data_IF_185152159111
#
_entry.id   IF_185152159111
#
_cell.length_a   1.000
_cell.length_b   1.000
_cell.length_c   1.000
_cell.angle_alpha   90.00
_cell.angle_beta   90.00
_cell.angle_gamma   90.00
#
_symmetry.space_group_name_H-M   'P 1'
#
loop_
_entity.id
_entity.type
_entity.pdbx_description
1 polymer ?
#
# COMPACT_ATOMS: atom_id res chain seq x y z
N UNK A 1 -11.34 -17.11 -31.59
CA UNK A 1 -12.83 -18.49 -31.40
C UNK A 1 -14.43 -17.64 -32.25
N UNK A 2 -15.11 -16.60 -31.74
CA UNK A 2 -16.09 -16.84 -32.10
C UNK A 2 -16.46 -16.54 -33.73
N UNK A 3 -15.50 -16.17 -34.46
CA UNK A 3 -15.20 -15.88 -35.75
C UNK A 3 -15.16 -16.99 -36.61
N UNK A 4 -14.02 -18.11 -35.85
CA UNK A 4 -14.28 -19.26 -36.83
C UNK A 4 -15.40 -20.38 -36.61
N UNK A 5 -16.13 -20.48 -35.43
CA UNK A 5 -17.20 -21.12 -35.11
C UNK A 5 -18.70 -20.24 -35.84
N UNK A 6 -18.06 -19.50 -36.46
CA UNK A 6 -19.76 -18.33 -36.29
C UNK A 6 -20.52 -18.49 -35.37
N UNK A 7 -19.98 -18.54 -34.45
CA UNK A 7 -20.80 -18.23 -32.87
C UNK A 7 -20.91 -16.84 -32.59
N UNK A 8 -21.90 -16.32 -32.65
CA UNK A 8 -22.65 -14.97 -32.43
C UNK A 8 -21.62 -14.42 -30.61
N UNK A 9 -22.24 -15.91 -29.89
CA UNK A 9 -22.08 -15.62 -28.49
C UNK A 9 -20.95 -15.00 -28.10
N UNK A 10 -20.27 -16.53 -29.03
CA UNK A 10 -18.85 -16.80 -27.96
C UNK A 10 -17.83 -15.36 -29.00
N UNK A 11 -18.69 -14.48 -29.96
CA UNK A 11 -17.67 -13.67 -30.43
C UNK A 11 -17.68 -12.66 -29.52
N UNK A 12 -19.64 -12.22 -28.93
CA UNK A 12 -19.95 -11.12 -27.94
C UNK A 12 -18.88 -11.27 -26.72
N UNK A 13 -18.99 -12.35 -26.39
CA UNK A 13 -18.13 -12.79 -25.24
C UNK A 13 -16.69 -12.36 -24.84
N UNK A 14 -15.76 -12.64 -26.48
CA UNK A 14 -14.55 -12.25 -26.61
C UNK A 14 -14.31 -10.93 -26.50
N UNK A 15 -15.51 -10.50 -27.83
CA UNK A 15 -14.95 -9.13 -27.42
C UNK A 15 -15.24 -8.24 -25.73
N UNK A 16 -16.51 -9.11 -25.21
CA UNK A 16 -16.24 -7.82 -23.91
C UNK A 16 -15.59 -8.36 -22.85
N UNK A 17 -14.61 -9.52 -23.18
CA UNK A 17 -13.33 -9.89 -22.03
C UNK A 17 -12.55 -9.40 -22.70
N UNK A 18 -12.31 -8.83 -23.96
CA UNK A 18 -10.91 -7.96 -24.70
C UNK A 18 -11.24 -6.53 -23.83
N UNK A 19 -12.09 -5.99 -24.36
CA UNK A 19 -12.70 -4.60 -23.82
C UNK A 19 -12.46 -4.53 -22.11
N UNK A 20 -12.89 -5.12 -21.15
CA UNK A 20 -12.94 -5.02 -19.92
C UNK A 20 -11.14 -5.79 -19.72
N UNK A 21 -10.50 -6.55 -20.26
CA UNK A 21 -8.91 -6.71 -20.07
C UNK A 21 -8.26 -5.47 -20.15
N UNK A 22 -8.48 -4.84 -21.63
CA UNK A 22 -7.62 -3.68 -22.40
C UNK A 22 -7.80 -2.34 -20.99
N UNK A 23 -8.94 -1.89 -20.78
CA UNK A 23 -9.62 -1.11 -19.92
C UNK A 23 -8.65 -0.86 -18.57
N UNK A 24 -9.12 -2.22 -18.20
CA UNK A 24 -8.11 -2.57 -16.84
C UNK A 24 -6.87 -2.94 -16.83
N UNK A 25 -5.98 -3.20 -17.93
CA UNK A 25 -4.52 -3.10 -18.39
C UNK A 25 -4.18 -1.21 -18.11
N UNK A 26 -4.92 -0.34 -18.74
CA UNK A 26 -4.76 0.86 -19.45
C UNK A 26 -4.86 1.76 -17.98
N UNK A 27 -6.07 1.19 -17.14
CA UNK A 27 -6.02 1.81 -15.50
C UNK A 27 -4.88 1.17 -14.53
N UNK A 28 -4.34 0.44 -14.88
CA UNK A 28 -2.84 -0.18 -14.19
C UNK A 28 -1.60 0.32 -14.66
N UNK A 29 -1.73 0.57 -15.79
CA UNK A 29 -0.44 1.62 -16.46
C UNK A 29 -0.75 2.68 -16.10
N UNK A 30 -2.29 3.64 -15.61
CA UNK A 30 -1.98 5.05 -15.31
C UNK A 30 -1.64 5.08 -14.16
N UNK A 31 -1.90 4.03 -13.34
CA UNK A 31 -1.73 4.38 -11.73
C UNK A 31 -0.32 3.75 -11.29
N UNK A 32 0.42 2.84 -12.55
CA UNK A 32 1.93 3.09 -12.03
C UNK A 32 2.35 4.33 -12.86
N UNK A 33 2.27 5.32 -13.22
CA UNK A 33 2.78 6.49 -14.20
C UNK A 33 3.24 5.92 -15.39
N UNK A 34 3.46 4.76 -15.98
CA UNK A 34 3.94 3.55 -17.07
C UNK A 34 3.08 3.92 -18.37
N UNK A 35 4.02 3.96 -19.68
CA UNK A 35 2.61 3.92 -21.03
C UNK A 35 2.37 2.01 -20.82
N UNK A 36 1.69 2.13 -21.48
CA UNK A 36 1.26 0.61 -21.91
C UNK A 36 1.89 0.03 -23.16
N UNK A 37 3.18 0.50 -23.82
CA UNK A 37 4.27 0.50 -24.09
C UNK A 37 5.37 0.19 -23.34
N UNK A 38 5.97 0.83 -22.62
CA UNK A 38 6.84 0.62 -21.67
C UNK A 38 6.60 -0.77 -20.80
N UNK A 39 5.74 -1.03 -20.88
CA UNK A 39 5.23 -2.15 -20.27
C UNK A 39 5.36 -2.99 -20.90
N UNK A 40 5.09 -2.91 -22.07
CA UNK A 40 4.93 -4.03 -22.72
C UNK A 40 6.14 -4.70 -23.66
N UNK A 41 7.12 -3.41 -23.62
CA UNK A 41 8.52 -3.32 -24.75
C UNK A 41 9.51 -3.54 -22.96
N UNK A 42 8.95 -2.82 -22.06
CA UNK A 42 10.04 -2.57 -20.86
C UNK A 42 10.66 -4.24 -20.40
N UNK A 43 10.85 -5.19 -20.91
CA UNK A 43 11.94 -6.45 -20.30
C UNK A 43 12.99 -7.00 -21.70
N UNK A 44 12.71 -6.29 -22.94
CA UNK A 44 13.77 -6.50 -23.74
C UNK A 44 14.54 -4.95 -24.49
N UNK A 45 15.85 -4.95 -23.69
CA UNK A 45 16.90 -4.16 -23.79
C UNK A 45 16.98 -2.91 -22.20
N UNK A 46 18.10 -3.52 -21.52
CA UNK A 46 18.22 -2.65 -21.12
C UNK A 46 18.93 -1.38 -21.43
N UNK A 47 19.38 -0.27 -21.24
CA UNK A 47 19.47 0.86 -21.73
C UNK A 47 18.34 2.54 -21.74
N UNK A 48 18.54 2.95 -20.95
CA UNK A 48 19.15 3.81 -20.43
C UNK A 48 19.11 4.27 -19.10
N UNK A 49 20.36 3.48 -18.24
CA UNK A 49 20.61 4.22 -17.39
C UNK A 49 21.12 5.44 -17.26
N UNK A 50 20.33 6.19 -16.99
CA UNK A 50 20.89 7.42 -16.46
C UNK A 50 21.16 7.18 -15.12
N UNK A 51 22.92 6.82 -15.30
CA UNK A 51 23.74 7.20 -14.02
C UNK A 51 24.04 8.33 -13.39
N UNK A 52 23.59 8.75 -12.37
CA UNK A 52 23.59 10.23 -11.69
C UNK A 52 22.82 10.64 -11.24
N UNK A 53 22.89 10.26 -9.45
CA UNK A 53 21.85 10.76 -8.52
C UNK A 53 21.80 9.81 -7.13
N UNK A 54 22.90 10.27 -6.53
CA UNK A 54 23.15 9.37 -5.20
C UNK A 54 22.13 9.77 -4.50
N UNK A 55 20.80 9.22 -4.56
CA UNK A 55 19.85 9.72 -3.04
C UNK A 55 20.54 9.57 -2.19
N UNK A 56 20.50 10.27 -1.06
CA UNK A 56 21.24 10.05 0.20
C UNK A 56 21.23 8.57 1.37
N UNK A 57 22.02 8.27 1.08
CA UNK A 57 22.28 6.95 1.76
C UNK A 57 22.62 7.23 3.09
N UNK A 58 21.53 6.99 3.70
CA UNK A 58 21.93 7.01 5.53
C UNK A 58 21.25 7.91 6.10
N UNK A 59 20.12 7.80 6.16
CA UNK A 59 19.37 8.92 7.09
C UNK A 59 19.19 7.44 9.04
N UNK A 60 18.86 7.98 9.67
CA UNK A 60 18.92 7.40 11.28
C UNK A 60 17.38 7.39 11.26
N UNK A 61 16.42 6.20 11.37
CA UNK A 61 15.69 5.69 11.47
C UNK A 61 14.86 5.66 12.56
N UNK A 62 14.05 5.76 12.72
CA UNK A 62 13.48 5.43 14.46
C UNK A 62 12.91 4.39 14.54
N UNK A 63 13.44 3.11 15.73
CA UNK A 63 12.75 2.21 15.75
C UNK A 63 11.61 2.20 16.95
N UNK A 64 10.16 1.91 16.69
CA UNK A 64 9.26 1.82 17.75
C UNK A 64 8.96 0.68 18.68
N UNK A 65 9.10 0.69 19.57
CA UNK A 65 8.34 -0.67 20.65
C UNK A 65 6.85 -1.08 20.72
N UNK A 66 6.80 -2.07 20.49
CA UNK A 66 5.07 -2.76 20.17
C UNK A 66 4.34 -2.31 21.71
N UNK A 67 4.45 -1.75 22.72
CA UNK A 67 3.94 -1.27 23.49
C UNK A 67 3.65 0.39 23.26
N UNK A 68 4.61 0.95 22.66
CA UNK A 68 4.87 2.40 22.41
C UNK A 68 3.61 2.76 21.54
N UNK A 69 4.02 1.75 20.19
CA UNK A 69 3.18 1.62 19.27
C UNK A 69 1.53 1.30 19.47
N UNK A 70 1.46 0.52 20.32
CA UNK A 70 0.11 -0.16 20.67
C UNK A 70 -0.67 1.24 21.92
N UNK A 71 0.24 2.21 22.71
CA UNK A 71 -0.35 3.18 23.22
C UNK A 71 -0.54 4.40 22.18
N UNK A 72 0.13 4.76 21.10
CA UNK A 72 -0.20 5.57 20.17
C UNK A 72 -1.34 5.30 19.95
N UNK A 73 -1.37 4.17 19.71
CA UNK A 73 -2.83 4.00 18.71
C UNK A 73 -4.16 3.67 19.22
N UNK A 74 -4.18 3.64 20.91
CA UNK A 74 -5.60 3.50 21.56
C UNK A 74 -5.31 4.62 21.89
N UNK A 75 -4.55 5.82 22.44
CA UNK A 75 -5.11 6.75 22.26
C UNK A 75 -5.36 8.00 21.26
N UNK A 76 -5.08 7.25 20.05
CA UNK A 76 -5.37 8.19 19.08
C UNK A 76 -6.83 8.24 18.45
N UNK A 77 -7.59 9.66 17.80
CA UNK A 77 -9.15 9.45 17.89
C UNK A 77 -9.23 8.91 16.55
N UNK A 78 -7.97 9.21 15.07
CA UNK A 78 -8.36 8.97 13.85
C UNK A 78 -6.63 7.94 13.44
N UNK A 79 -7.33 6.65 13.55
CA UNK A 79 -5.99 5.34 12.90
C UNK A 79 -6.04 5.51 11.24
N UNK A 80 -5.43 5.12 10.39
CA UNK A 80 -5.56 5.07 8.92
C UNK A 80 -4.65 3.64 8.56
N UNK A 81 -4.97 2.33 8.42
CA UNK A 81 -4.34 1.05 7.76
C UNK A 81 -3.98 1.83 6.66
N UNK A 82 -2.75 1.21 6.18
CA UNK A 82 -2.72 1.36 4.60
C UNK A 82 -1.72 -0.14 4.40
N UNK A 83 -2.45 -0.99 3.80
CA UNK A 83 -2.45 -2.81 3.38
C UNK A 83 -1.46 -2.47 2.52
N UNK A 84 -0.38 -3.44 2.43
CA UNK A 84 0.29 -3.74 1.09
C UNK A 84 0.64 -5.19 0.76
N UNK A 85 1.33 -5.40 -0.03
CA UNK A 85 1.41 -6.69 -0.54
C UNK A 85 2.36 -7.89 0.99
N UNK A 86 2.90 -7.10 1.94
CA UNK A 86 3.43 -7.82 2.87
C UNK A 86 2.33 -8.15 3.80
N UNK A 87 1.40 -7.62 3.96
CA UNK A 87 0.06 -8.00 4.62
C UNK A 87 -0.23 -9.37 4.23
N UNK A 88 -0.74 -9.38 2.67
CA UNK A 88 -0.96 -10.50 1.76
C UNK A 88 -0.16 -11.76 1.81
N UNK A 89 1.36 -11.28 1.59
CA UNK A 89 2.28 -12.72 2.54
C UNK A 89 2.14 -13.03 3.33
N UNK A 90 2.11 -12.46 4.51
CA UNK A 90 1.42 -13.03 5.61
C UNK A 90 0.38 -13.61 6.26
N UNK A 91 -0.49 -13.38 5.62
CA UNK A 91 -2.02 -13.97 5.48
C UNK A 91 -2.39 -13.10 6.85
N UNK A 92 -2.16 -11.80 7.51
CA UNK A 92 -2.52 -11.46 7.92
C UNK A 92 -3.95 -10.35 7.96
N UNK A 93 -4.86 -10.61 7.26
CA UNK A 93 -5.96 -9.55 7.28
C UNK A 93 -6.97 -9.94 8.30
N UNK A 94 -7.28 -10.92 9.06
CA UNK A 94 -7.97 -11.46 9.63
C UNK A 94 -7.24 -11.18 11.24
N UNK A 95 -6.33 -10.41 11.34
CA UNK A 95 -5.68 -10.19 12.38
C UNK A 95 -5.76 -8.69 12.52
N UNK A 96 -5.08 -8.42 11.16
CA UNK A 96 -5.62 -6.52 10.71
C UNK A 96 -7.14 -6.03 11.29
N UNK A 97 -8.01 -7.11 11.06
CA UNK A 97 -9.67 -6.59 11.33
C UNK A 97 -9.94 -6.77 12.45
N UNK A 98 -9.42 -7.92 13.48
CA UNK A 98 -9.24 -8.04 14.78
C UNK A 98 -9.21 -6.70 15.46
N UNK A 99 -8.06 -6.28 14.70
CA UNK A 99 -6.98 -5.02 15.85
C UNK A 99 -8.20 -3.55 15.54
N UNK A 100 -8.33 -3.41 14.21
CA UNK A 100 -9.63 -2.75 13.87
C UNK A 100 -10.46 -2.81 14.59
N UNK A 101 -11.31 -3.59 15.04
CA UNK A 101 -12.55 -4.05 16.31
C UNK A 101 -12.42 -3.82 17.52
N UNK A 102 -10.99 -4.06 17.64
CA UNK A 102 -10.56 -4.11 19.13
C UNK A 102 -10.09 -1.98 19.52
N UNK A 103 -9.99 -1.59 18.40
CA UNK A 103 -9.78 -0.42 18.42
C UNK A 103 -10.86 0.69 18.24
N UNK A 104 -11.90 0.10 17.38
CA UNK A 104 -12.98 0.75 17.52
C UNK A 104 -13.47 0.61 18.46
N UNK A 105 -13.86 -0.52 19.39
CA UNK A 105 -14.44 -1.28 20.75
C UNK A 105 -13.53 0.10 21.75
N UNK A 106 -12.70 1.02 21.71
CA UNK A 106 -11.93 1.77 22.38
C UNK A 106 -12.34 3.53 21.61
N UNK A 107 -13.36 3.07 21.00
CA UNK A 107 -13.95 4.49 20.32
C UNK A 107 -13.04 5.21 19.27
N UNK A 108 -11.82 4.47 18.49
CA UNK A 108 -10.97 4.94 17.79
C UNK A 108 -11.79 4.98 16.29
N UNK A 109 -11.57 5.59 15.27
CA UNK A 109 -11.66 5.60 14.03
C UNK A 109 -10.84 4.85 13.31
N UNK A 110 -11.07 3.91 12.44
CA UNK A 110 -10.42 2.76 11.86
C UNK A 110 -10.62 3.24 10.60
N UNK A 111 -9.95 3.65 9.21
CA UNK A 111 -10.36 3.28 7.86
C UNK A 111 -9.12 2.46 7.62
N UNK A 112 -9.12 2.24 6.18
CA UNK A 112 -8.25 1.78 5.36
C UNK A 112 -8.06 2.25 4.11
N UNK A 113 -6.58 2.75 3.55
CA UNK A 113 -6.62 3.51 2.09
C UNK A 113 -6.22 2.64 1.86
N UNK A 114 -6.40 2.30 0.63
CA UNK A 114 -6.30 1.63 -0.59
C UNK A 114 -5.75 1.75 -1.94
N UNK A 115 -4.09 1.73 -2.05
CA UNK A 115 -3.82 2.06 -3.07
C UNK A 115 -4.12 1.09 -4.39
N UNK A 116 -4.22 1.72 -5.51
CA UNK A 116 -4.84 1.07 -6.76
C UNK A 116 -4.10 -0.07 -7.33
N UNK A 117 -2.73 0.01 -6.73
CA UNK A 117 -1.48 -1.01 -7.73
C UNK A 117 -1.52 -1.62 -6.22
N UNK A 118 -1.49 -1.69 -5.11
CA UNK A 118 -1.17 -2.23 -3.81
C UNK A 118 -1.04 -3.75 -4.06
N UNK A 119 -0.68 -4.80 -4.21
CA UNK A 119 -0.43 -5.91 -4.33
C UNK A 119 0.84 -6.28 -5.58
N UNK A 120 -0.75 -7.73 -6.12
CA UNK A 120 0.01 -8.37 -7.41
C UNK A 120 -0.82 -8.66 -8.38
N UNK A 121 -2.14 -7.62 -7.61
CA UNK A 121 -3.29 -7.86 -8.57
C UNK A 121 -4.05 -6.62 -8.57
N UNK A 122 -5.21 -6.18 -9.57
CA UNK A 122 -6.18 -4.79 -9.43
C UNK A 122 -6.80 -5.75 -8.31
N UNK A 123 -6.98 -4.55 -7.41
CA UNK A 123 -8.18 -4.85 -6.20
C UNK A 123 -7.60 -5.59 -5.33
N UNK A 124 -6.12 -6.21 -5.38
CA UNK A 124 -5.41 -7.44 -4.24
C UNK A 124 -6.01 -6.55 -3.19
N UNK A 125 -5.52 -5.61 -2.47
CA UNK A 125 -6.32 -5.59 -1.03
C UNK A 125 -7.66 -5.36 -0.93
N UNK A 126 -8.75 -5.25 -2.17
CA UNK A 126 -10.07 -5.31 -2.15
C UNK A 126 -10.34 -6.26 -1.61
N UNK A 127 -9.91 -7.11 -2.47
CA UNK A 127 -10.38 -8.54 -2.81
C UNK A 127 -10.16 -9.50 -0.99
N UNK A 128 -8.77 -9.38 -0.74
CA UNK A 128 -8.11 -9.74 0.78
C UNK A 128 -8.66 -9.42 1.93
N UNK A 129 -9.36 -7.86 2.03
CA UNK A 129 -10.16 -7.19 2.95
C UNK A 129 -11.33 -7.85 3.09
N UNK A 130 -12.28 -7.83 1.97
CA UNK A 130 -13.52 -8.45 2.21
C UNK A 130 -13.44 -10.11 2.25
N UNK A 131 -12.52 -10.75 2.28
CA UNK A 131 -12.18 -12.48 2.38
C UNK A 131 -12.00 -11.91 4.37
N UNK A 132 -11.51 -10.60 4.92
CA UNK A 132 -11.44 -10.68 6.09
C UNK A 132 -12.82 -10.03 7.00
N UNK A 133 -13.82 -10.00 6.13
CA UNK A 133 -15.05 -8.95 6.44
C UNK A 133 -14.88 -7.86 6.83
N UNK A 134 -14.18 -6.81 6.24
CA UNK A 134 -14.00 -5.92 6.49
C UNK A 134 -15.21 -5.16 5.81
N UNK A 135 -15.97 -4.16 6.70
CA UNK A 135 -16.76 -2.92 5.51
C UNK A 135 -16.08 -2.74 4.78
N UNK A 136 -16.50 -2.52 3.62
CA UNK A 136 -16.49 -2.03 2.23
C UNK A 136 -16.71 0.05 2.82
N UNK A 137 -17.36 0.50 3.59
CA UNK A 137 -17.53 1.77 3.92
C UNK A 137 -16.05 2.27 4.46
N UNK A 138 -15.35 1.41 5.03
CA UNK A 138 -14.13 1.44 5.65
C UNK A 138 -13.22 1.74 5.20
N UNK A 139 -13.03 1.14 3.57
CA UNK A 139 -11.83 0.84 2.64
C UNK A 139 -12.43 2.42 1.59
N UNK A 140 -11.45 3.30 2.23
CA UNK A 140 -11.28 4.62 1.11
C UNK A 140 -9.97 4.23 -0.22
N UNK A 141 -10.94 4.38 -1.15
CA UNK A 141 -9.46 4.63 -2.37
C UNK A 141 -8.91 5.94 -2.28
N UNK A 142 -7.54 5.75 -2.80
CA UNK A 142 -6.41 6.96 -2.73
C UNK A 142 -6.94 8.15 -2.77
N UNK A 143 -7.70 8.52 -3.69
CA UNK A 143 -7.78 10.31 -3.72
C UNK A 143 -8.57 10.79 -2.44
N UNK A 144 -9.90 9.93 -1.84
CA UNK A 144 -9.95 10.53 -0.42
C UNK A 144 -9.33 9.95 0.44
N UNK A 145 -8.58 8.82 0.35
CA UNK A 145 -7.38 8.94 1.30
C UNK A 145 -6.49 9.75 1.75
N UNK A 146 -6.02 10.38 0.70
CA UNK A 146 -5.31 11.57 0.54
C UNK A 146 -5.74 12.92 1.22
N UNK A 147 -7.18 13.27 1.18
CA UNK A 147 -7.68 13.97 1.59
C UNK A 147 -8.12 13.93 3.34
N UNK A 148 -8.03 12.83 4.01
CA UNK A 148 -8.50 12.37 5.35
C UNK A 148 -6.84 12.20 5.81
N UNK A 149 -5.78 12.01 5.27
CA UNK A 149 -4.59 12.09 6.17
C UNK A 149 -4.18 12.99 7.12
N UNK A 150 -4.06 14.78 7.14
CA UNK A 150 -4.23 15.79 7.09
C UNK A 150 -5.02 16.24 8.91
N UNK A 151 -5.51 15.05 8.46
CA UNK A 151 -6.93 15.03 9.77
C UNK A 151 -6.42 13.51 10.38
N UNK A 152 -5.67 12.83 10.07
CA UNK A 152 -5.26 11.69 10.37
C UNK A 152 -3.79 11.55 11.44
N UNK A 153 -4.10 10.65 13.63
CA UNK A 153 -3.77 10.80 14.14
C UNK A 153 -2.20 9.94 13.59
N UNK A 154 -2.92 8.80 13.35
CA UNK A 154 -1.49 7.65 13.07
C UNK A 154 -1.82 6.83 11.51
N UNK A 155 -0.75 7.22 11.06
CA UNK A 155 -1.19 5.80 10.21
C UNK A 155 -0.01 4.50 10.37
N UNK A 156 -1.22 3.65 10.11
CA UNK A 156 -0.03 2.27 10.30
C UNK A 156 0.27 1.30 8.71
N UNK A 157 1.46 1.43 8.38
CA UNK A 157 1.71 0.84 7.09
C UNK A 157 2.19 -0.72 7.27
N UNK A 158 1.62 -1.28 6.40
CA UNK A 158 1.61 -2.71 6.64
C UNK A 158 1.83 -3.89 5.57
N UNK A 159 3.29 -3.69 5.45
CA UNK A 159 4.13 -3.73 4.18
C UNK A 159 3.76 -3.93 2.90
N UNK A 160 3.80 -2.08 2.88
CA UNK A 160 3.89 -1.20 2.08
C UNK A 160 5.13 -0.59 2.00
N UNK A 161 5.92 -0.03 0.58
CA UNK A 161 6.59 0.30 0.21
C UNK A 161 6.71 1.54 -0.62
N UNK A 162 6.98 1.23 -1.83
CA UNK A 162 6.40 1.69 -3.13
C UNK A 162 5.78 2.58 -3.45
N UNK A 163 4.27 2.31 -2.79
CA UNK A 163 2.71 3.08 -2.83
C UNK A 163 2.73 4.40 -2.04
N UNK A 164 3.78 4.53 -0.67
CA UNK A 164 3.77 5.28 0.12
C UNK A 164 5.86 6.41 -0.12
N UNK A 165 5.75 6.00 -0.79
CA UNK A 165 7.36 6.52 -1.13
C UNK A 165 7.11 8.11 -1.93
N UNK A 166 7.42 9.02 -1.28
CA UNK A 166 7.43 10.02 -1.42
C UNK A 166 8.40 10.77 -2.91
N UNK A 167 9.73 10.12 -2.83
CA UNK A 167 10.20 9.97 -4.38
C UNK A 167 9.75 9.77 -5.61
N UNK A 168 8.19 9.52 -5.63
CA UNK A 168 7.35 9.62 -6.42
C UNK A 168 7.15 10.94 -7.17
N UNK A 169 7.41 12.10 -5.90
CA UNK A 169 6.45 13.38 -6.02
C UNK A 169 7.93 13.95 -6.44
N UNK A 170 9.11 14.08 -4.89
CA UNK A 170 9.96 15.01 -4.91
C UNK A 170 11.32 14.83 -6.09
N UNK A 171 11.45 13.49 -6.56
CA UNK A 171 12.44 13.61 -7.36
C UNK A 171 12.14 12.70 -8.61
N UNK A 172 12.48 13.54 -9.74
CA UNK A 172 12.38 13.52 -10.97
C UNK A 172 13.48 11.91 -11.52
N UNK A 173 14.07 11.85 -11.14
CA UNK A 173 15.42 10.70 -11.59
C UNK A 173 14.58 9.48 -10.61
N UNK A 174 13.61 9.37 -9.85
CA UNK A 174 13.17 7.98 -9.64
C UNK A 174 12.33 7.56 -10.71
N UNK A 175 12.25 6.15 -10.90
CA UNK A 175 11.63 5.21 -11.16
C UNK A 175 10.71 5.07 -11.11
N UNK A 176 9.68 5.60 -10.44
CA UNK A 176 8.64 5.82 -9.49
C UNK A 176 8.40 7.13 -9.76
N UNK A 177 9.08 8.28 -10.38
CA UNK A 177 8.49 9.55 -10.35
C UNK A 177 7.47 10.05 -11.39
N UNK A 178 6.46 10.32 -10.80
CA UNK A 178 4.81 11.00 -11.15
C UNK A 178 3.84 9.50 -11.11
N UNK A 179 4.35 8.30 -9.90
CA UNK A 179 3.45 7.72 -9.71
C UNK A 179 2.63 8.39 -8.99
N UNK A 180 1.04 8.64 -8.91
CA UNK A 180 0.20 8.30 -7.69
C UNK A 180 0.88 7.61 -6.49
N UNK A 181 0.69 8.21 -4.94
CA UNK A 181 1.11 7.60 -3.90
C UNK A 181 0.14 7.87 -2.96
N UNK A 182 0.20 7.56 -1.88
CA UNK A 182 -0.74 7.59 -0.49
C UNK A 182 0.34 8.34 0.25
N UNK A 183 -0.17 9.91 0.36
CA UNK A 183 0.10 10.82 1.30
C UNK A 183 0.47 10.91 2.83
N UNK A 184 1.03 9.33 2.87
CA UNK A 184 0.67 9.39 4.70
C UNK A 184 2.27 10.29 5.34
N UNK A 185 2.65 10.95 4.99
CA UNK A 185 3.84 12.11 5.62
C UNK A 185 2.75 12.90 6.26
N UNK A 186 1.77 13.51 5.61
CA UNK A 186 0.98 14.76 5.90
C UNK A 186 0.17 14.15 7.44
N UNK A 187 0.52 13.09 7.90
CA UNK A 187 -0.46 12.68 9.25
C UNK A 187 0.72 13.19 9.83
N UNK A 188 0.29 12.79 11.44
CA UNK A 188 0.97 13.61 13.05
C UNK A 188 1.83 12.31 13.10
N UNK A 189 1.54 11.05 13.31
CA UNK A 189 2.44 9.87 13.14
C UNK A 189 3.04 8.46 11.93
N UNK A 190 3.82 8.15 11.90
CA UNK A 190 3.52 6.84 10.68
C UNK A 190 4.59 6.24 11.71
N UNK A 191 3.61 4.76 11.26
CA UNK A 191 4.25 3.37 11.81
C UNK A 191 4.30 2.60 10.63
N UNK A 192 5.66 2.17 10.28
CA UNK A 192 6.00 1.32 9.44
C UNK A 192 6.13 -0.39 9.75
N UNK A 193 5.32 -0.99 9.50
CA UNK A 193 5.71 -2.44 9.57
C UNK A 193 6.42 -3.16 8.22
N UNK A 194 7.80 -3.45 8.57
CA UNK A 194 8.34 -4.51 7.58
C UNK A 194 9.38 -5.08 8.71
N UNK A 195 9.57 -6.14 7.91
CA UNK A 195 10.99 -7.26 8.40
C UNK A 195 12.40 -7.11 8.26
N UNK A 196 12.61 -6.01 7.92
CA UNK A 196 13.57 -5.67 6.56
C UNK A 196 13.96 -4.70 6.13
N UNK A 197 14.82 -3.70 6.56
CA UNK A 197 15.16 -2.56 5.82
C UNK A 197 15.37 -2.32 4.08
N UNK A 198 15.21 -3.48 3.50
CA UNK A 198 15.05 -3.97 2.47
C UNK A 198 14.28 -2.99 1.23
N UNK A 199 14.56 -2.87 0.15
CA UNK A 199 13.69 -2.26 -0.91
C UNK A 199 12.76 -2.83 -1.33
N UNK A 200 11.36 -2.35 -1.70
CA UNK A 200 10.14 -2.41 -2.34
C UNK A 200 10.54 -3.71 -4.11
N UNK A 201 9.56 -3.40 -5.02
CA UNK A 201 9.02 -3.53 -5.79
C UNK A 201 10.23 -3.28 -6.93
N UNK A 202 9.98 -1.56 -6.85
CA UNK A 202 10.67 -0.75 -7.78
C UNK A 202 12.33 -0.44 -7.00
N UNK A 203 13.23 -1.57 -6.17
CA UNK A 203 14.34 -1.79 -5.90
C UNK A 203 15.37 -0.58 -5.65
N UNK A 204 14.49 0.51 -4.75
CA UNK A 204 14.55 2.27 -4.56
C UNK A 204 14.59 1.74 -3.00
N UNK A 205 15.08 2.77 -2.38
CA UNK A 205 15.45 3.28 -0.83
C UNK A 205 13.61 4.64 -0.64
N UNK A 206 13.45 3.83 0.56
CA UNK A 206 12.14 4.88 0.86
C UNK A 206 12.52 5.94 1.51
N UNK A 207 12.06 7.43 1.14
CA UNK A 207 12.76 8.81 1.76
C UNK A 207 11.78 8.43 3.29
N UNK A 208 10.33 7.60 3.53
CA UNK A 208 9.87 8.26 4.37
C UNK A 208 9.83 7.85 5.33
N UNK A 209 10.92 6.85 5.48
CA UNK A 209 11.25 5.44 6.65
C UNK A 209 12.48 6.96 7.14
N UNK A 210 13.07 7.90 7.15
CA UNK A 210 13.59 8.45 7.74
C UNK A 210 13.23 9.59 8.30
N UNK A 211 12.20 9.93 8.09
CA UNK A 211 11.06 10.98 8.72
C UNK A 211 11.10 11.20 9.96
N UNK A 212 11.13 12.63 10.91
CA UNK A 212 11.19 12.19 11.93
C UNK A 212 10.00 12.08 13.00
N UNK A 213 8.90 11.48 11.87
CA UNK A 213 7.31 11.75 12.20
C UNK A 213 6.89 10.33 12.38
N UNK A 214 8.16 9.57 11.24
CA UNK A 214 7.55 7.81 11.19
C UNK A 214 8.82 7.22 11.82
N UNK A 215 8.18 6.00 12.64
CA UNK A 215 8.69 4.95 13.55
C UNK A 215 8.96 3.45 12.87
N UNK A 216 9.62 2.59 12.70
CA UNK A 216 9.95 1.86 12.04
C UNK A 216 9.58 0.48 13.26
N UNK A 217 8.43 -0.59 12.81
CA UNK A 217 7.90 -1.55 13.60
C UNK A 217 8.47 -2.82 13.11
N UNK A 218 10.10 -2.93 13.58
CA UNK A 218 10.05 -4.46 12.83
C UNK A 218 9.52 -5.92 13.31
N UNK A 219 9.17 -6.56 12.14
CA UNK A 219 8.51 -8.43 12.89
C UNK A 219 7.86 -8.74 11.22
N UNK A 220 7.59 -9.71 11.34
CA UNK A 220 6.31 -10.11 10.09
C UNK A 220 5.26 -9.47 10.61
N UNK A 221 4.75 -9.39 9.21
CA UNK A 221 3.03 -8.15 10.11
C UNK A 221 2.45 -9.19 10.29
N UNK A 222 2.09 -10.59 10.42
CA UNK A 222 1.51 -11.80 10.92
C UNK A 222 1.62 -11.38 12.54
N UNK A 223 2.57 -11.84 13.23
CA UNK A 223 3.44 -11.56 14.19
C UNK A 223 3.19 -10.44 14.92
N UNK A 224 3.67 -9.52 14.12
CA UNK A 224 3.62 -8.00 14.87
C UNK A 224 2.37 -7.60 15.22
N UNK A 225 1.07 -7.88 13.98
CA UNK A 225 0.01 -7.71 14.14
C UNK A 225 -0.94 -8.08 15.50
N UNK A 226 -0.29 -9.80 15.55
CA UNK A 226 -1.09 -10.51 16.82
C UNK A 226 -0.61 -10.03 18.13
N UNK A 227 0.71 -9.38 18.18
CA UNK A 227 1.79 -9.21 20.00
C UNK A 227 1.01 -7.46 20.10
N UNK A 228 0.33 -6.64 18.77
CA UNK A 228 0.16 -5.24 18.62
C UNK A 228 -1.02 -5.40 19.32
N UNK A 229 -2.18 -6.34 19.10
CA UNK A 229 -3.45 -6.50 19.28
C UNK A 229 -3.43 -6.97 20.89
N UNK A 230 -2.83 -8.37 20.74
CA UNK A 230 -2.63 -8.42 22.28
C UNK A 230 -2.71 -7.48 23.49
N UNK A 231 -1.51 -6.41 23.51
CA UNK A 231 -0.80 -4.76 24.32
C UNK A 231 -2.24 -4.32 23.92
N UNK A 232 -2.54 -3.74 22.89
CA UNK A 232 -4.01 -2.83 22.74
C UNK A 232 -5.03 -3.25 24.13
N UNK A 233 -5.45 -4.50 23.74
CA UNK A 233 -6.28 -5.14 24.58
C UNK A 233 -5.69 -5.36 26.05
N UNK A 234 -4.55 -5.07 26.98
CA UNK A 234 -3.79 -4.55 28.11
C UNK A 234 -4.12 -3.64 28.40
N UNK A 235 -4.19 -2.92 27.47
CA UNK A 235 -4.37 -1.14 28.26
C UNK A 235 -5.90 -1.00 28.39
#
# INVERSE_FOLDING_TARGET
>A
GGFLYNNKVMLTGGILVGAAGTLLTILMCKAMNRSLQNVLIGSFGGGTSLSGGSTQTGGTYKEVTLSDAAVVMSYANKVMIVPGYGLAVAQAQHVCHELEKTLEAKGVEVKYAIHPVAGRMPGHMNVLLAEADVSYEKLLEMEQANEEFKNTDVVLILGANDVVNPAAKSDPSSPIYGMPILEVEEAKHVIVNKRSMKPGYAGIENQLFFQPKTSMLFGDAKKALQDLLAEVRNL
#
